data_IF_668300261460
#
_entry.id   IF_668300261460
#
_cell.length_a   1.000
_cell.length_b   1.000
_cell.length_c   1.000
_cell.angle_alpha   90.00
_cell.angle_beta   90.00
_cell.angle_gamma   90.00
#
_symmetry.space_group_name_H-M   'P 1'
#
loop_
_entity.id
_entity.type
_entity.pdbx_description
1 polymer ?
#
# COMPACT_ATOMS: atom_id res chain seq x y z
N UNK A 1 0.49 6.47 8.19
CA UNK A 1 0.34 4.56 8.25
C UNK A 1 -1.29 5.09 8.26
N UNK A 2 -1.94 4.35 6.68
CA UNK A 2 -3.16 4.54 6.16
C UNK A 2 -3.38 3.38 6.16
N UNK A 3 -4.68 2.72 7.00
CA UNK A 3 -4.84 1.50 6.19
C UNK A 3 -6.47 1.43 6.18
N UNK A 4 -6.98 0.51 4.83
CA UNK A 4 -7.96 0.40 4.60
C UNK A 4 -8.68 -0.75 4.47
N UNK A 5 -10.15 -0.58 5.05
CA UNK A 5 -11.12 -1.56 5.71
C UNK A 5 -11.76 -2.35 4.43
N UNK A 6 -11.72 -3.52 4.42
CA UNK A 6 -11.93 -4.52 5.91
C UNK A 6 -10.64 -5.02 6.09
N UNK A 7 -10.02 -5.09 7.20
CA UNK A 7 -8.95 -5.21 7.81
C UNK A 7 -9.18 -6.98 8.43
N UNK A 8 -7.89 -7.95 7.35
CA UNK A 8 -8.13 -8.97 8.03
C UNK A 8 -7.49 -9.34 9.22
N UNK A 9 -7.38 -8.40 10.26
CA UNK A 9 -7.03 -8.92 11.47
C UNK A 9 -7.46 -7.80 12.05
N UNK A 10 -7.30 -7.77 13.75
CA UNK A 10 -7.90 -6.51 14.71
C UNK A 10 -6.85 -5.56 15.25
N UNK A 11 -7.19 -4.32 14.90
CA UNK A 11 -6.27 -3.48 16.03
C UNK A 11 -6.13 -3.39 17.22
N UNK A 12 -7.13 -4.42 17.79
CA UNK A 12 -7.51 -3.92 19.37
C UNK A 12 -5.87 -4.55 19.82
N UNK A 13 -5.44 -3.49 20.91
CA UNK A 13 -4.37 -3.12 21.84
C UNK A 13 -3.65 -4.69 22.22
N UNK A 14 -4.64 -5.96 22.15
CA UNK A 14 -3.99 -7.16 22.62
C UNK A 14 -3.40 -7.83 21.99
N UNK A 15 -3.62 -7.85 20.30
CA UNK A 15 -3.50 -8.72 19.41
C UNK A 15 -2.09 -7.76 19.13
N UNK A 16 -2.11 -6.60 18.93
CA UNK A 16 -0.89 -5.75 18.71
C UNK A 16 0.30 -5.92 19.12
N UNK A 17 0.33 -5.75 20.59
CA UNK A 17 1.06 -6.12 21.74
C UNK A 17 2.09 -7.53 21.43
N UNK A 18 0.93 -8.20 21.19
CA UNK A 18 1.39 -10.15 21.37
C UNK A 18 1.93 -10.03 19.41
N UNK A 19 2.15 -8.93 18.68
CA UNK A 19 2.78 -9.26 17.39
C UNK A 19 4.36 -8.54 18.02
N UNK A 20 4.73 -7.87 19.39
CA UNK A 20 6.02 -7.02 19.52
C UNK A 20 5.86 -5.70 19.18
N UNK A 21 5.44 -5.54 18.44
CA UNK A 21 4.67 -3.67 18.20
C UNK A 21 4.43 -2.87 19.68
N UNK A 22 5.51 -2.89 20.42
CA UNK A 22 5.56 -1.63 21.13
C UNK A 22 5.29 -0.19 20.74
N UNK A 23 5.94 0.00 19.48
CA UNK A 23 5.67 1.65 19.11
C UNK A 23 4.62 1.37 17.94
N UNK A 24 3.62 0.47 17.71
CA UNK A 24 2.87 0.99 17.38
C UNK A 24 1.76 2.21 18.00
N UNK A 25 1.27 2.45 19.21
CA UNK A 25 1.08 3.44 20.09
C UNK A 25 1.57 4.97 19.50
N UNK A 26 2.72 4.78 19.04
CA UNK A 26 3.65 6.15 18.45
C UNK A 26 3.53 6.00 16.78
N UNK A 27 2.78 4.94 16.18
CA UNK A 27 2.24 5.36 14.84
C UNK A 27 1.11 6.40 14.67
N UNK A 28 1.48 7.53 13.92
CA UNK A 28 0.01 8.15 13.47
C UNK A 28 -0.65 7.03 12.38
N UNK A 29 -1.34 6.12 12.27
CA UNK A 29 -2.40 5.08 12.51
C UNK A 29 -3.75 5.90 11.77
N UNK A 30 -4.16 6.02 10.71
CA UNK A 30 -5.46 6.22 10.34
C UNK A 30 -6.29 5.35 9.65
N UNK A 31 -7.38 4.40 9.61
CA UNK A 31 -8.01 3.41 9.45
C UNK A 31 -9.24 4.25 8.61
N UNK A 32 -9.69 3.73 7.12
CA UNK A 32 -10.55 4.39 6.62
C UNK A 32 -11.67 3.11 6.08
N UNK A 33 -12.74 4.03 5.63
CA UNK A 33 -13.93 2.77 6.09
C UNK A 33 -14.25 2.04 4.48
N UNK A 34 -13.25 2.53 3.09
CA UNK A 34 -13.38 2.32 1.93
C UNK A 34 -12.15 3.59 1.16
N UNK A 35 -11.70 2.17 -0.07
CA UNK A 35 -10.74 2.80 -0.97
C UNK A 35 -11.25 4.44 -1.25
N UNK A 36 -12.53 4.86 -1.45
CA UNK A 36 -13.11 5.99 -1.94
C UNK A 36 -12.90 6.98 -0.74
N UNK A 37 -13.26 6.95 0.25
CA UNK A 37 -12.50 7.37 1.74
C UNK A 37 -11.26 8.16 1.33
N UNK A 38 -10.41 7.18 1.13
CA UNK A 38 -8.81 7.55 1.33
C UNK A 38 -8.66 8.19 -0.23
N UNK A 39 -9.13 8.10 -0.94
CA UNK A 39 -9.03 8.26 -2.71
C UNK A 39 -8.78 10.05 -2.60
N UNK A 40 -9.85 10.11 -1.67
CA UNK A 40 -10.58 11.28 -1.50
C UNK A 40 -9.27 12.32 -1.01
N UNK A 41 -8.33 12.45 -0.10
CA UNK A 41 -7.29 12.52 0.65
C UNK A 41 -5.98 12.14 0.13
N UNK A 42 -5.67 11.48 -1.37
CA UNK A 42 -4.74 11.71 -1.64
C UNK A 42 -4.36 12.91 -2.45
N UNK A 43 -5.00 13.94 -2.71
CA UNK A 43 -4.32 15.07 -3.46
C UNK A 43 -3.56 16.15 -1.98
N UNK A 44 -3.79 15.65 -0.87
CA UNK A 44 -2.91 16.52 0.76
C UNK A 44 -2.16 15.39 0.83
N UNK A 45 -1.82 14.47 0.15
CA UNK A 45 -0.79 13.30 1.04
C UNK A 45 -0.14 13.32 -0.26
N UNK A 46 -0.10 13.06 -1.30
CA UNK A 46 0.85 13.54 -3.02
C UNK A 46 0.49 12.29 -3.50
N UNK A 47 1.24 11.90 -4.47
CA UNK A 47 1.18 11.13 -5.71
C UNK A 47 1.20 9.44 -5.19
N UNK A 48 0.31 8.80 -5.66
CA UNK A 48 -0.10 7.66 -5.33
C UNK A 48 0.78 6.33 -6.51
N UNK A 49 1.12 5.58 -5.49
CA UNK A 49 2.02 4.06 -6.62
C UNK A 49 1.83 3.02 -5.99
N UNK A 50 1.23 2.11 -6.95
CA UNK A 50 0.81 1.39 -6.35
C UNK A 50 1.53 -0.45 -7.21
N UNK A 51 2.16 -0.85 -5.92
CA UNK A 51 2.67 -2.04 -5.58
C UNK A 51 1.78 -3.53 -6.13
N UNK A 52 2.84 -3.98 -8.19
CA UNK A 52 1.55 -5.23 -7.89
C UNK A 52 2.68 -6.17 -8.55
N UNK A 53 2.82 -7.60 -8.27
CA UNK A 53 3.51 -8.92 -9.23
C UNK A 53 3.26 -8.49 -10.71
N UNK A 54 2.30 -7.84 -11.01
CA UNK A 54 1.66 -8.08 -12.53
C UNK A 54 1.99 -6.76 -13.23
N UNK A 55 2.63 -5.53 -12.04
CA UNK A 55 3.39 -4.20 -12.87
C UNK A 55 4.38 -4.67 -13.82
N UNK A 56 4.50 -4.11 -15.07
CA UNK A 56 5.93 -4.16 -15.67
C UNK A 56 6.74 -3.44 -15.44
N UNK A 57 6.72 -2.10 -14.92
CA UNK A 57 7.56 -1.05 -14.34
C UNK A 57 7.97 -1.54 -13.35
N UNK A 58 9.47 -1.09 -13.01
CA UNK A 58 10.05 -1.19 -11.79
C UNK A 58 10.27 0.12 -11.21
N UNK A 59 10.00 0.09 -9.74
CA UNK A 59 10.05 0.89 -8.92
C UNK A 59 11.10 2.38 -9.26
N UNK A 60 12.04 1.56 -9.49
CA UNK A 60 13.24 2.16 -9.80
C UNK A 60 12.88 3.63 -10.53
N UNK A 61 12.25 2.97 -12.02
CA UNK A 61 12.00 3.48 -12.99
C UNK A 61 10.80 4.58 -12.71
N UNK A 62 9.94 4.73 -11.74
CA UNK A 62 8.99 5.26 -11.32
C UNK A 62 9.67 6.96 -11.06
N UNK A 63 9.39 7.77 -11.55
CA UNK A 63 9.36 9.30 -11.20
C UNK A 63 9.20 9.52 -9.72
N UNK A 64 9.35 8.46 -8.42
CA UNK A 64 9.43 8.99 -7.09
C UNK A 64 10.02 10.41 -6.84
N UNK A 65 9.13 11.44 -6.02
CA UNK A 65 9.51 12.55 -5.93
C UNK A 65 9.32 13.57 -6.97
N UNK A 66 8.98 13.13 -7.64
CA UNK A 66 8.89 14.66 -8.71
C UNK A 66 7.48 15.50 -8.54
N UNK A 67 6.43 14.73 -7.31
CA UNK A 67 5.63 15.61 -6.27
C UNK A 67 6.06 16.00 -5.15
N UNK A 68 5.93 16.46 -4.52
CA UNK A 68 5.56 17.17 -3.07
C UNK A 68 5.05 16.13 -2.00
N UNK A 69 5.02 14.57 -2.35
CA UNK A 69 4.98 13.74 -1.32
C UNK A 69 4.47 12.35 -1.94
N UNK A 70 4.68 11.22 -1.50
CA UNK A 70 4.51 9.85 -2.42
C UNK A 70 3.79 8.87 -1.38
N UNK A 71 3.01 8.33 -2.22
CA UNK A 71 2.08 7.30 -1.12
C UNK A 71 2.36 5.98 -1.50
N UNK A 72 2.89 5.08 -1.40
CA UNK A 72 2.89 3.64 -1.10
C UNK A 72 1.64 3.20 -1.17
N UNK A 73 0.91 2.59 -1.81
CA UNK A 73 0.18 1.91 -1.80
C UNK A 73 0.10 0.35 -1.77
N UNK A 74 -0.22 -0.89 -1.40
CA UNK A 74 0.05 -2.11 -1.36
C UNK A 74 -1.55 -2.63 -1.22
N UNK A 75 -1.36 -3.49 -1.86
CA UNK A 75 -2.87 -4.42 -2.02
C UNK A 75 -2.65 -5.86 -0.60
N UNK A 76 -3.60 -6.38 -0.78
CA UNK A 76 -4.06 -7.14 0.33
C UNK A 76 -3.11 -8.74 -0.16
N UNK A 77 -2.12 -9.64 0.72
CA UNK A 77 -1.41 -10.68 -0.07
C UNK A 77 -2.03 -11.44 -0.62
N UNK A 78 -3.50 -12.03 -0.83
CA UNK A 78 -4.31 -12.78 -1.31
C UNK A 78 -4.67 -12.45 -2.20
N UNK A 79 -5.58 -11.22 -2.41
CA UNK A 79 -6.36 -10.30 -3.40
C UNK A 79 -5.38 -9.56 -4.25
N UNK A 80 -4.56 -9.29 -4.14
CA UNK A 80 -3.54 -7.80 -4.50
C UNK A 80 -4.27 -6.25 -4.35
N UNK A 81 -4.43 -5.44 -5.42
CA UNK A 81 -5.31 -4.73 -5.54
C UNK A 81 -6.83 -4.62 -6.26
N UNK A 82 -7.62 -3.89 -6.38
CA UNK A 82 -8.90 -4.25 -6.87
C UNK A 82 -9.15 -3.76 -7.81
N UNK A 83 -9.02 -4.34 -9.33
CA UNK A 83 -8.64 -4.36 -10.65
C UNK A 83 -9.55 -3.12 -10.95
N UNK A 84 -10.54 -1.76 -10.58
CA UNK A 84 -10.81 -0.66 -10.60
C UNK A 84 -9.84 0.03 -10.36
N UNK A 85 -8.86 -0.28 -9.32
CA UNK A 85 -7.35 0.47 -9.47
C UNK A 85 -6.31 0.49 -10.84
N UNK A 86 -6.52 -0.50 -11.07
CA UNK A 86 -5.84 -0.83 -12.48
C UNK A 86 -5.93 -0.15 -13.74
N UNK A 87 -7.12 0.66 -13.46
CA UNK A 87 -8.01 1.08 -14.83
C UNK A 87 -7.61 2.76 -14.81
N UNK A 88 -7.76 2.84 -13.31
CA UNK A 88 -7.75 4.16 -12.84
C UNK A 88 -6.13 5.11 -12.94
N UNK A 89 -5.24 4.19 -12.52
CA UNK A 89 -4.13 4.45 -12.23
C UNK A 89 -3.02 3.85 -13.00
N UNK A 90 -2.84 3.12 -13.83
CA UNK A 90 -2.50 2.03 -15.20
C UNK A 90 -1.15 2.57 -15.02
N UNK A 91 -1.07 3.63 -15.30
CA UNK A 91 0.72 4.73 -15.45
C UNK A 91 1.46 4.32 -14.39
N UNK A 92 0.59 4.35 -13.23
CA UNK A 92 1.67 4.23 -11.35
C UNK A 92 1.54 2.64 -10.76
N UNK A 93 1.60 1.98 -11.33
CA UNK A 93 1.70 0.71 -10.91
C UNK A 93 3.14 0.18 -11.27
N UNK A 94 3.78 -0.36 -10.04
CA UNK A 94 4.88 -0.35 -10.13
C UNK A 94 5.58 -1.77 -9.73
N UNK A 95 6.50 -2.54 -10.00
CA UNK A 95 6.84 -3.67 -8.73
C UNK A 95 8.09 -3.61 -8.25
N UNK A 96 7.95 -4.20 -7.51
CA UNK A 96 9.05 -4.79 -7.01
C UNK A 96 10.23 -5.71 -7.60
N UNK A 97 11.01 -5.48 -7.22
CA UNK A 97 11.95 -6.63 -8.13
C UNK A 97 12.30 -8.17 -7.12
N UNK A 98 11.81 -9.09 -8.16
CA UNK A 98 12.28 -10.02 -7.81
C UNK A 98 13.44 -11.08 -8.14
N UNK A 99 14.16 -10.91 -7.37
CA UNK A 99 15.42 -11.61 -7.88
C UNK A 99 15.59 -12.74 -8.22
N UNK A 100 14.74 -13.12 -8.40
CA UNK A 100 14.00 -14.56 -8.97
C UNK A 100 13.32 -15.29 -9.25
N UNK A 101 12.40 -15.69 -10.81
CA UNK A 101 10.91 -15.97 -10.56
C UNK A 101 10.58 -17.36 -10.13
N UNK A 102 11.28 -17.83 -8.67
CA UNK A 102 11.58 -18.98 -7.51
C UNK A 102 10.96 -18.56 -6.49
N UNK A 103 11.18 -17.00 -6.31
CA UNK A 103 10.89 -16.45 -4.89
C UNK A 103 9.52 -15.82 -5.02
N UNK A 104 8.90 -16.28 -3.89
CA UNK A 104 7.46 -15.59 -3.98
C UNK A 104 8.01 -13.86 -3.54
N UNK A 105 6.56 -13.15 -3.75
CA UNK A 105 7.22 -11.58 -3.07
C UNK A 105 7.31 -11.79 -1.93
N UNK A 106 7.93 -10.30 -1.66
CA UNK A 106 8.56 -9.85 -0.27
C UNK A 106 7.61 -9.74 0.79
N UNK A 107 7.80 -10.27 2.19
CA UNK A 107 7.04 -10.02 3.32
C UNK A 107 6.99 -8.79 3.86
#
# INVERSE_FOLDING_TARGET
>A
MHLIEPLGFSLDERQVKRAGLDYWVHLDLRVWSSWDAFERELPTLGEPYFFSTQATRLVWDAPLGASNGVVLVFGCETGGLPAALHERYRDRFVAMPILSPRVRSLN
#
